data_IF_329799761525
#
_entry.id   IF_329799761525
#
_cell.length_a   1.000
_cell.length_b   1.000
_cell.length_c   1.000
_cell.angle_alpha   90.00
_cell.angle_beta   90.00
_cell.angle_gamma   90.00
#
_symmetry.space_group_name_H-M   'P 1'
#
loop_
_entity.id
_entity.type
_entity.pdbx_description
1 polymer ?
#
# COMPACT_ATOMS: atom_id res chain seq x y z
N UNK A 1 31.91 10.61 7.05
CA UNK A 1 31.86 9.39 7.24
C UNK A 1 31.91 9.03 8.98
N UNK A 2 33.05 9.95 9.49
CA UNK A 2 33.60 9.21 10.99
C UNK A 2 32.63 9.60 11.76
N UNK A 3 32.21 11.16 11.81
CA UNK A 3 30.89 11.80 12.30
C UNK A 3 29.73 11.05 12.57
N UNK A 4 28.89 10.78 11.21
CA UNK A 4 27.57 10.07 11.68
C UNK A 4 27.81 8.67 11.97
N UNK A 5 29.13 8.11 11.69
CA UNK A 5 29.28 6.82 12.18
C UNK A 5 29.04 7.06 13.84
N UNK A 6 29.97 7.57 14.16
CA UNK A 6 29.71 8.27 15.98
C UNK A 6 28.40 8.38 16.69
N UNK A 7 27.75 9.37 15.73
CA UNK A 7 26.26 9.47 16.02
C UNK A 7 25.17 8.54 16.13
N UNK A 8 25.48 7.99 15.27
CA UNK A 8 24.61 6.06 15.24
C UNK A 8 25.26 4.95 15.98
N UNK A 9 26.84 5.47 16.54
CA UNK A 9 26.57 4.66 17.40
C UNK A 9 26.02 4.96 18.78
N UNK A 10 25.75 6.19 19.33
CA UNK A 10 25.98 7.15 20.48
C UNK A 10 24.01 6.35 20.44
N UNK A 11 23.91 6.94 19.39
CA UNK A 11 22.10 6.77 18.88
C UNK A 11 21.97 5.08 20.02
N UNK A 12 22.77 4.06 19.14
CA UNK A 12 22.61 2.91 19.16
C UNK A 12 22.74 2.80 20.78
N UNK A 13 23.64 2.96 21.25
CA UNK A 13 23.98 2.55 23.11
C UNK A 13 23.42 3.85 23.71
N UNK A 14 22.57 4.70 23.65
CA UNK A 14 22.12 5.73 24.43
C UNK A 14 20.52 5.65 23.85
N UNK A 15 20.16 4.97 23.37
CA UNK A 15 18.51 5.28 22.38
C UNK A 15 18.62 6.37 22.34
N UNK A 16 18.97 7.55 22.26
CA UNK A 16 18.55 9.34 22.47
C UNK A 16 18.91 9.70 21.73
N UNK A 17 17.99 10.34 20.22
CA UNK A 17 18.29 10.44 19.18
C UNK A 17 18.45 12.55 18.99
N UNK A 18 19.34 12.79 18.35
CA UNK A 18 19.24 14.28 18.41
C UNK A 18 17.75 14.89 17.82
N UNK A 19 17.57 16.16 18.41
CA UNK A 19 16.46 16.86 18.19
C UNK A 19 16.21 17.32 16.78
N UNK A 20 17.26 17.53 16.34
CA UNK A 20 17.21 17.65 14.60
C UNK A 20 16.31 16.42 13.91
N UNK A 21 16.51 15.12 14.40
CA UNK A 21 16.44 14.24 13.77
C UNK A 21 15.12 13.66 13.71
N UNK A 22 14.55 14.12 14.99
CA UNK A 22 13.26 14.28 14.80
C UNK A 22 12.42 15.29 14.71
N UNK A 23 12.76 16.03 14.06
CA UNK A 23 11.88 17.27 12.74
C UNK A 23 11.55 16.92 11.86
N UNK A 24 10.64 17.15 11.06
CA UNK A 24 10.33 17.20 10.23
C UNK A 24 9.23 18.30 9.24
N UNK A 25 9.72 18.33 7.85
CA UNK A 25 8.72 19.75 6.99
C UNK A 25 8.03 19.06 6.27
N UNK A 26 6.86 19.35 6.53
CA UNK A 26 5.50 19.23 5.96
C UNK A 26 5.04 20.18 4.39
N UNK A 27 5.42 19.40 3.14
CA UNK A 27 4.69 19.98 2.20
C UNK A 27 3.57 19.43 1.72
N UNK A 28 2.63 20.75 1.66
CA UNK A 28 1.19 19.98 0.97
C UNK A 28 1.48 20.29 -0.80
N UNK A 29 0.83 18.85 -1.07
CA UNK A 29 0.93 18.41 -2.70
C UNK A 29 -0.64 18.72 -3.44
N UNK A 30 -0.99 19.50 -4.22
CA UNK A 30 -2.57 19.10 -4.55
C UNK A 30 -2.62 17.60 -5.43
N UNK A 31 -3.42 17.01 -5.06
CA UNK A 31 -3.70 15.48 -5.90
C UNK A 31 -4.26 16.24 -6.94
N UNK A 32 -4.57 17.20 -7.12
CA UNK A 32 -5.36 17.36 -8.72
C UNK A 32 -5.48 18.84 -8.78
N UNK A 33 -5.42 19.34 -10.04
CA UNK A 33 -5.35 20.59 -10.11
C UNK A 33 -6.35 21.68 -9.39
N UNK A 34 -6.08 22.71 -9.04
CA UNK A 34 -7.33 23.54 -8.52
C UNK A 34 -7.87 23.17 -6.72
N UNK A 35 -7.15 22.40 -5.80
CA UNK A 35 -7.32 21.93 -4.36
C UNK A 35 -7.64 23.19 -3.99
N UNK A 36 -8.95 23.25 -3.08
CA UNK A 36 -9.56 24.32 -2.52
C UNK A 36 -9.21 23.65 -0.83
N UNK A 37 -10.05 22.14 -0.44
CA UNK A 37 -9.91 21.24 1.08
C UNK A 37 -8.43 20.56 1.33
N UNK A 38 -8.09 20.42 2.59
CA UNK A 38 -7.54 20.37 3.09
C UNK A 38 -7.53 18.57 2.45
N UNK A 39 -8.50 18.10 2.31
CA UNK A 39 -8.52 16.57 1.97
C UNK A 39 -7.82 16.29 0.22
N UNK A 40 -7.51 16.96 -0.44
CA UNK A 40 -7.17 17.14 -1.41
C UNK A 40 -5.82 17.66 -2.25
N UNK A 41 -5.33 17.63 -0.81
CA UNK A 41 -3.80 17.51 -0.61
C UNK A 41 -3.23 16.45 -0.35
N UNK A 42 -1.78 15.95 -0.29
CA UNK A 42 -1.05 15.12 -0.27
C UNK A 42 0.18 15.67 0.73
N UNK A 43 0.50 15.19 1.94
CA UNK A 43 1.22 15.68 2.47
C UNK A 43 2.68 15.42 2.27
N UNK A 44 3.61 15.50 1.83
CA UNK A 44 5.27 15.24 2.13
C UNK A 44 6.04 15.56 2.98
N UNK A 45 6.47 14.47 3.78
CA UNK A 45 7.21 15.03 4.92
C UNK A 45 8.77 14.78 4.69
N UNK A 46 9.59 16.21 4.57
CA UNK A 46 10.94 15.78 4.39
C UNK A 46 11.65 16.18 5.57
N UNK A 47 12.26 15.27 6.06
CA UNK A 47 13.42 15.13 7.21
C UNK A 47 14.73 14.84 6.75
N UNK A 48 15.69 15.31 7.86
CA UNK A 48 17.53 15.70 7.20
C UNK A 48 17.78 14.22 6.95
N UNK A 49 18.82 14.86 6.07
CA UNK A 49 19.43 14.00 4.94
C UNK A 49 20.34 12.81 5.97
N UNK A 50 21.15 13.40 6.98
CA UNK A 50 21.90 12.89 8.12
C UNK A 50 20.96 11.90 8.55
N UNK A 51 19.87 12.40 8.99
CA UNK A 51 18.95 11.17 9.87
C UNK A 51 18.26 10.01 8.83
N UNK A 52 18.29 9.87 7.87
CA UNK A 52 17.99 8.52 7.20
C UNK A 52 19.17 8.15 7.07
N UNK A 53 20.33 8.06 7.40
CA UNK A 53 21.34 6.67 7.82
C UNK A 53 21.28 6.18 8.55
N UNK A 54 20.06 6.51 10.05
CA UNK A 54 20.10 5.20 10.80
C UNK A 54 18.78 5.00 10.75
N UNK A 55 17.68 5.29 10.24
CA UNK A 55 16.58 4.43 9.80
C UNK A 55 16.99 3.77 8.62
N UNK A 56 17.68 3.98 8.17
CA UNK A 56 17.97 2.88 7.02
C UNK A 56 18.92 1.51 7.39
N UNK A 57 19.76 2.12 8.91
CA UNK A 57 20.42 0.35 9.31
C UNK A 57 18.99 -0.44 10.44
N UNK A 58 18.48 0.53 10.60
CA UNK A 58 17.57 -0.10 11.33
C UNK A 58 15.88 -0.69 10.83
N UNK A 59 16.32 -0.21 9.27
CA UNK A 59 15.38 -0.78 8.77
C UNK A 59 15.94 -2.22 7.78
N UNK A 60 17.57 -2.56 7.95
CA UNK A 60 17.78 -3.30 7.53
C UNK A 60 17.74 -4.89 8.50
N UNK A 61 17.96 -4.18 9.67
CA UNK A 61 17.23 -4.98 11.04
C UNK A 61 16.23 -5.25 11.15
N UNK A 62 15.30 -4.72 10.85
CA UNK A 62 13.79 -5.08 10.88
C UNK A 62 13.48 -6.07 9.48
N UNK A 63 14.51 -5.71 8.64
CA UNK A 63 13.59 -6.37 7.29
C UNK A 63 13.86 -7.99 7.77
N UNK A 64 14.73 -8.64 8.36
CA UNK A 64 14.90 -10.00 8.51
C UNK A 64 13.88 -10.02 9.15
N UNK A 65 12.94 -9.44 10.36
CA UNK A 65 11.76 -9.96 10.92
C UNK A 65 10.61 -9.88 10.35
N UNK A 66 10.50 -8.94 9.14
CA UNK A 66 9.59 -8.83 8.13
C UNK A 66 9.56 -10.26 6.95
N UNK A 67 10.72 -10.14 6.90
CA UNK A 67 10.73 -11.53 5.39
C UNK A 67 10.47 -12.71 6.48
N UNK A 68 10.91 -13.03 7.44
CA UNK A 68 10.51 -14.44 8.22
C UNK A 68 9.06 -13.97 9.18
N UNK A 69 8.98 -13.18 9.22
CA UNK A 69 7.44 -13.38 10.30
C UNK A 69 6.35 -12.48 9.36
N UNK A 70 6.40 -11.96 8.15
CA UNK A 70 5.04 -12.15 7.36
C UNK A 70 4.50 -12.89 6.60
N UNK A 71 3.25 -12.87 6.46
CA UNK A 71 2.62 -14.22 5.51
C UNK A 71 2.79 -13.69 3.92
N UNK A 72 2.97 -15.41 3.09
CA UNK A 72 2.80 -14.77 2.14
C UNK A 72 2.14 -13.83 1.07
N UNK A 73 0.64 -13.85 1.74
CA UNK A 73 -0.04 -12.93 1.06
C UNK A 73 0.04 -11.44 1.08
N UNK A 74 0.87 -10.93 2.02
CA UNK A 74 1.61 -9.59 2.14
C UNK A 74 3.15 -9.83 1.41
N UNK A 75 2.77 -8.54 0.20
CA UNK A 75 3.34 -8.48 -1.23
C UNK A 75 3.99 -6.54 -0.75
N UNK A 76 3.33 -6.20 -0.62
CA UNK A 76 3.56 -4.80 0.04
C UNK A 76 4.94 -4.52 0.88
N UNK A 77 6.16 -4.16 0.38
CA UNK A 77 7.32 -4.02 1.02
C UNK A 77 8.12 -5.20 1.93
N UNK A 78 7.49 -6.57 0.75
CA UNK A 78 8.84 -7.42 1.32
C UNK A 78 9.86 -8.26 -0.14
N UNK A 79 10.80 -8.31 0.20
CA UNK A 79 11.61 -8.68 -0.25
C UNK A 79 11.43 -9.23 -1.58
N UNK A 80 11.29 -9.63 -2.66
CA UNK A 80 10.81 -10.43 -3.80
C UNK A 80 9.45 -10.97 -3.99
N UNK A 81 9.13 -9.79 -3.71
CA UNK A 81 7.43 -9.83 -3.87
C UNK A 81 7.18 -8.44 -4.53
N UNK A 82 6.22 -8.07 -5.45
CA UNK A 82 6.14 -6.83 -5.77
C UNK A 82 4.20 -6.93 -6.06
N UNK A 83 3.87 -5.37 -6.93
CA UNK A 83 2.70 -5.69 -7.66
C UNK A 83 2.15 -6.50 -8.39
N UNK A 84 2.99 -6.62 -9.39
CA UNK A 84 3.25 -7.72 -10.07
C UNK A 84 2.24 -8.68 -9.95
N UNK A 85 2.79 -9.40 -8.76
CA UNK A 85 2.55 -11.08 -8.11
C UNK A 85 1.20 -10.91 -7.19
N UNK A 86 0.79 -9.81 -7.65
CA UNK A 86 -0.96 -9.83 -6.30
C UNK A 86 -1.46 -9.66 -7.56
N UNK A 87 -1.23 -8.71 -8.71
CA UNK A 87 -1.93 -9.18 -10.18
C UNK A 87 -2.12 -10.53 -10.45
N UNK A 88 -0.82 -11.28 -10.85
CA UNK A 88 -1.24 -12.46 -11.64
C UNK A 88 -1.86 -13.06 -10.25
N UNK A 89 -1.61 -13.25 -9.26
CA UNK A 89 -2.38 -13.67 -8.18
C UNK A 89 -3.84 -13.81 -8.42
N UNK A 90 -3.88 -12.48 -8.26
CA UNK A 90 -5.62 -12.35 -8.48
C UNK A 90 -6.46 -12.59 -9.96
N UNK A 91 -5.63 -12.55 -10.98
CA UNK A 91 -5.99 -13.06 -11.92
C UNK A 91 -6.45 -14.66 -12.50
N UNK A 92 -5.33 -15.61 -11.72
CA UNK A 92 -5.33 -17.05 -11.43
C UNK A 92 -6.35 -17.77 -10.45
N UNK A 93 -6.20 -16.61 -9.27
CA UNK A 93 -7.56 -16.75 -8.74
C UNK A 93 -9.20 -17.08 -9.36
N UNK A 94 -9.37 -15.61 -10.20
CA UNK A 94 -10.36 -15.75 -11.38
C UNK A 94 -10.41 -16.80 -11.84
N UNK A 95 -9.29 -17.04 -12.95
CA UNK A 95 -9.18 -18.01 -13.60
C UNK A 95 -9.42 -19.27 -13.18
N UNK A 96 -9.27 -19.80 -12.11
CA UNK A 96 -9.32 -21.24 -11.05
C UNK A 96 -10.94 -21.25 -11.41
N UNK A 97 -11.08 -20.02 -10.26
CA UNK A 97 -13.06 -19.85 -10.01
C UNK A 97 -13.72 -20.34 -11.27
N UNK A 98 -13.65 -19.37 -12.32
CA UNK A 98 -13.84 -19.87 -13.78
C UNK A 98 -14.10 -21.22 -14.01
N UNK A 99 -13.16 -22.02 -13.67
CA UNK A 99 -12.83 -23.28 -14.27
C UNK A 99 -13.65 -24.21 -14.02
N UNK A 100 -13.84 -23.66 -12.32
CA UNK A 100 -14.58 -24.48 -11.10
C UNK A 100 -16.09 -24.28 -11.29
N UNK A 101 -16.20 -23.47 -12.24
CA UNK A 101 -17.95 -22.36 -12.22
C UNK A 101 -18.37 -22.35 -10.74
N UNK A 102 -17.34 -21.87 -10.20
CA UNK A 102 -17.50 -21.11 -8.88
C UNK A 102 -17.38 -19.87 -9.06
N UNK A 103 -18.59 -19.32 -7.72
CA UNK A 103 -18.68 -17.72 -7.64
C UNK A 103 -17.73 -17.25 -6.79
N UNK A 104 -17.29 -15.85 -7.09
CA UNK A 104 -16.23 -15.58 -6.48
C UNK A 104 -16.29 -14.10 -6.05
N UNK A 105 -16.61 -13.58 -4.51
CA UNK A 105 -16.20 -12.40 -4.07
C UNK A 105 -15.07 -11.54 -3.48
N UNK A 106 -15.16 -10.46 -4.06
CA UNK A 106 -13.72 -9.61 -3.26
C UNK A 106 -14.49 -8.45 -2.65
N UNK A 107 -13.94 -8.04 -1.64
CA UNK A 107 -14.14 -6.51 -1.37
C UNK A 107 -12.80 -5.78 -1.04
N UNK A 108 -12.42 -4.76 -1.72
CA UNK A 108 -11.42 -4.01 -1.77
C UNK A 108 -11.30 -2.67 -0.31
N UNK A 109 -10.52 -2.76 0.31
CA UNK A 109 -10.31 -2.33 1.35
C UNK A 109 -9.61 -1.45 1.14
N UNK A 110 -10.01 -0.06 1.72
CA UNK A 110 -9.51 0.82 1.93
C UNK A 110 -9.31 1.75 3.24
N UNK A 111 -8.39 1.92 3.96
CA UNK A 111 -8.46 3.22 5.11
C UNK A 111 -7.94 4.56 5.26
N UNK A 112 -9.04 4.91 5.94
CA UNK A 112 -9.26 6.75 5.74
C UNK A 112 -7.78 7.12 6.60
N UNK A 113 -7.15 7.12 5.84
CA UNK A 113 -5.44 7.95 5.98
C UNK A 113 -4.91 6.75 7.30
N UNK A 114 -4.81 5.97 6.18
CA UNK A 114 -4.07 4.55 7.26
C UNK A 114 -2.35 4.92 8.24
N UNK A 115 -1.60 6.13 7.27
CA UNK A 115 -0.64 5.74 7.98
C UNK A 115 -0.52 6.59 9.21
N UNK A 116 -1.69 7.80 9.27
CA UNK A 116 -1.61 9.06 9.81
C UNK A 116 -2.58 8.69 10.87
N UNK A 117 -3.12 7.62 10.94
CA UNK A 117 -4.13 6.70 12.00
C UNK A 117 -3.19 6.07 13.55
N UNK A 118 -1.76 5.55 12.74
CA UNK A 118 -1.44 4.10 13.57
C UNK A 118 -1.12 4.71 14.89
N UNK A 119 -1.91 4.56 16.23
CA UNK A 119 -1.71 4.82 17.56
C UNK A 119 0.11 3.84 18.13
N UNK A 120 0.56 5.24 18.19
CA UNK A 120 1.81 4.67 18.56
C UNK A 120 1.85 3.73 20.02
N UNK A 121 1.46 3.44 21.26
CA UNK A 121 1.33 2.90 21.93
C UNK A 121 0.90 1.69 21.58
N UNK A 122 -0.05 1.49 21.01
CA UNK A 122 -0.32 0.44 20.31
C UNK A 122 0.79 -0.26 19.19
N UNK A 123 1.06 0.34 18.69
CA UNK A 123 2.15 0.00 17.74
C UNK A 123 3.60 -0.50 18.34
N UNK A 124 4.14 0.06 19.53
CA UNK A 124 5.21 -0.29 20.58
C UNK A 124 4.44 -1.52 20.71
N UNK A 125 3.47 -1.78 21.63
CA UNK A 125 3.00 -3.50 22.42
C UNK A 125 2.93 -4.44 21.10
N UNK A 126 2.61 -4.36 19.73
CA UNK A 126 2.70 -4.59 18.68
C UNK A 126 3.74 -5.17 18.57
N UNK A 127 4.70 -3.84 17.91
CA UNK A 127 6.34 -4.75 18.14
C UNK A 127 7.14 -5.60 19.06
N UNK A 128 6.55 -5.36 20.29
CA UNK A 128 6.98 -6.14 21.60
C UNK A 128 5.98 -7.51 21.18
N UNK A 129 4.87 -8.37 21.39
CA UNK A 129 4.11 -9.11 21.00
C UNK A 129 4.46 -10.11 19.88
N UNK A 130 4.70 -9.37 18.43
CA UNK A 130 5.83 -9.80 17.39
C UNK A 130 7.08 -10.61 17.54
N UNK A 131 7.96 -10.15 18.85
CA UNK A 131 9.37 -10.42 18.68
C UNK A 131 10.24 -9.89 18.77
N UNK A 132 10.08 -8.37 18.49
CA UNK A 132 10.84 -7.80 18.19
C UNK A 132 11.64 -7.30 19.10
N UNK A 133 12.98 -6.98 19.43
CA UNK A 133 13.90 -6.95 20.31
C UNK A 133 13.90 -5.69 21.09
N UNK A 134 13.72 -5.63 22.33
CA UNK A 134 13.42 -4.68 23.57
C UNK A 134 14.04 -3.06 22.43
N UNK A 135 15.73 -3.77 23.02
CA UNK A 135 16.21 -2.50 21.93
C UNK A 135 15.72 -1.59 20.59
N UNK A 136 15.75 -2.56 19.70
CA UNK A 136 14.79 -1.96 18.49
C UNK A 136 13.42 -1.33 18.63
N UNK A 137 12.73 -1.72 20.08
CA UNK A 137 11.64 -1.12 19.62
C UNK A 137 11.44 0.20 20.63
N UNK A 138 12.64 0.48 21.77
CA UNK A 138 12.88 1.50 22.48
C UNK A 138 14.09 2.44 21.23
N UNK A 139 14.50 2.11 20.29
CA UNK A 139 15.36 2.66 19.30
C UNK A 139 14.23 3.73 18.66
N UNK A 140 12.67 3.14 18.19
CA UNK A 140 11.87 3.58 17.09
C UNK A 140 11.11 4.21 18.68
N UNK A 141 10.98 3.81 19.85
CA UNK A 141 10.19 4.68 20.29
C UNK A 141 10.25 6.38 20.83
N UNK A 142 11.67 6.06 20.61
CA UNK A 142 12.04 7.40 21.38
C UNK A 142 12.79 8.14 20.27
N UNK A 143 12.57 7.65 18.77
CA UNK A 143 12.74 8.48 17.67
C UNK A 143 11.01 9.44 17.36
N UNK A 144 10.05 8.33 17.40
CA UNK A 144 8.43 8.91 17.68
C UNK A 144 8.39 10.12 19.14
N UNK A 145 9.02 9.44 20.11
CA UNK A 145 9.06 10.62 21.48
C UNK A 145 9.65 11.88 21.11
N UNK A 146 8.43 13.20 21.26
CA UNK A 146 8.58 13.98 21.04
C UNK A 146 9.27 14.78 19.62
N UNK A 147 8.51 14.28 18.20
CA UNK A 147 8.59 14.33 17.06
C UNK A 147 8.07 15.61 16.89
N UNK A 148 8.53 16.37 16.30
CA UNK A 148 7.90 18.05 15.80
C UNK A 148 8.07 17.99 14.27
N UNK A 149 6.64 18.62 13.61
CA UNK A 149 6.50 19.01 12.88
C UNK A 149 6.05 20.41 12.04
N UNK A 150 6.30 21.14 11.21
CA UNK A 150 6.02 22.44 10.58
C UNK A 150 5.14 22.27 9.05
N UNK A 151 4.34 23.06 8.80
CA UNK A 151 4.15 23.33 7.17
C UNK A 151 4.59 24.44 6.90
N UNK A 152 4.78 24.12 5.61
CA UNK A 152 5.47 25.35 4.69
C UNK A 152 4.75 25.65 3.85
N UNK A 153 3.81 26.30 3.30
CA UNK A 153 3.57 27.14 2.11
C UNK A 153 4.10 27.79 1.35
N UNK A 154 3.72 27.59 -0.11
CA UNK A 154 4.00 28.98 -0.38
C UNK A 154 3.45 30.55 0.11
N UNK A 155 2.83 30.62 1.27
CA UNK A 155 2.77 31.23 1.81
C UNK A 155 3.02 31.80 3.76
N UNK A 156 3.99 30.62 3.49
CA UNK A 156 4.79 30.75 4.69
C UNK A 156 4.78 29.72 5.21
N UNK A 157 5.75 29.48 6.56
CA UNK A 157 5.89 28.73 7.11
C UNK A 157 5.01 28.46 8.57
N UNK A 158 4.40 27.55 8.89
CA UNK A 158 3.64 27.52 10.55
C UNK A 158 4.97 27.41 11.70
N UNK A 159 4.40 27.79 13.10
CA UNK A 159 4.99 27.06 13.96
C UNK A 159 5.22 25.79 14.23
N UNK A 160 5.85 25.52 14.78
CA UNK A 160 6.35 23.52 15.20
C UNK A 160 4.81 23.00 15.99
N UNK A 161 4.72 21.91 15.24
CA UNK A 161 3.31 21.29 16.15
C UNK A 161 4.23 19.82 16.56
N UNK A 162 3.56 19.51 17.84
CA UNK A 162 3.99 17.92 18.23
C UNK A 162 3.07 16.96 17.45
N UNK A 163 4.13 15.70 16.90
CA UNK A 163 2.95 14.86 16.05
C UNK A 163 2.55 13.71 17.21
N UNK A 164 1.51 13.66 17.45
CA UNK A 164 0.40 12.67 18.25
C UNK A 164 0.48 11.02 17.76
N UNK A 165 0.21 10.89 16.55
CA UNK A 165 0.15 9.76 15.47
C UNK A 165 0.40 9.83 14.46
N UNK A 166 0.36 8.36 13.86
CA UNK A 166 0.82 7.83 12.69
C UNK A 166 2.57 7.65 12.74
N UNK A 167 2.69 6.94 11.44
CA UNK A 167 3.68 6.71 11.01
C UNK A 167 4.59 7.45 10.34
N UNK A 168 6.14 7.73 10.34
CA UNK A 168 6.08 9.29 9.28
C UNK A 168 6.42 8.57 8.29
N UNK A 169 5.19 9.72 7.23
CA UNK A 169 5.47 9.53 5.89
C UNK A 169 6.70 10.02 5.61
N UNK A 170 7.28 9.12 4.35
CA UNK A 170 8.64 9.55 3.79
C UNK A 170 9.75 8.84 4.33
N UNK A 171 9.62 8.21 5.57
CA UNK A 171 10.69 7.89 6.49
C UNK A 171 10.22 6.23 5.68
N UNK A 172 11.52 5.62 5.87
CA UNK A 172 11.88 4.71 4.72
C UNK A 172 11.69 3.07 6.33
N UNK A 173 11.24 3.67 7.20
CA UNK A 173 10.85 2.86 8.72
C UNK A 173 9.51 2.47 8.37
N UNK A 174 8.99 3.56 7.70
CA UNK A 174 7.36 3.90 8.29
C UNK A 174 6.51 2.54 7.45
N UNK A 175 6.69 1.95 6.11
CA UNK A 175 6.17 0.86 5.41
C UNK A 175 6.34 0.00 6.43
N UNK A 176 7.28 -0.95 7.25
CA UNK A 176 7.78 -1.58 7.60
C UNK A 176 6.74 -1.99 8.91
N UNK A 177 6.84 -0.78 9.25
CA UNK A 177 6.04 -0.42 10.85
C UNK A 177 4.56 -0.55 10.29
N UNK A 178 4.18 -0.46 9.44
CA UNK A 178 2.83 -0.36 9.24
C UNK A 178 2.70 -1.79 9.10
N UNK A 179 3.59 -2.62 8.03
CA UNK A 179 3.42 -3.99 7.97
C UNK A 179 3.17 -4.72 9.06
N UNK A 180 3.82 -4.62 10.09
CA UNK A 180 3.75 -5.34 11.92
C UNK A 180 1.85 -4.96 11.91
N UNK A 181 2.07 -3.58 11.89
CA UNK A 181 0.18 -3.01 12.09
C UNK A 181 -0.78 -4.20 11.75
N UNK A 182 -0.58 -3.86 10.48
CA UNK A 182 -1.71 -4.75 9.29
C UNK A 182 -1.38 -6.28 9.55
N UNK A 183 -0.53 -6.86 10.07
CA UNK A 183 -0.62 -8.02 10.04
C UNK A 183 -0.72 -8.51 11.57
N UNK A 184 -0.77 -7.66 12.45
CA UNK A 184 -1.74 -7.84 14.25
C UNK A 184 -3.37 -7.54 13.92
N UNK A 185 -3.69 -6.78 12.48
CA UNK A 185 -5.05 -6.75 12.65
C UNK A 185 -5.54 -7.87 12.28
N UNK A 186 -4.54 -8.44 10.91
CA UNK A 186 -5.09 -9.73 9.72
C UNK A 186 -5.38 -11.00 11.15
N UNK A 187 -4.10 -11.27 11.86
CA UNK A 187 -4.02 -11.93 12.55
C UNK A 187 -4.95 -12.12 13.79
N UNK A 188 -5.25 -11.10 14.09
CA UNK A 188 -6.33 -11.30 15.07
C UNK A 188 -7.86 -11.44 14.63
N UNK A 189 -8.08 -10.87 13.48
CA UNK A 189 -9.00 -11.57 12.40
C UNK A 189 -9.75 -12.34 12.29
N UNK A 190 -8.31 -13.38 12.64
CA UNK A 190 -8.39 -14.94 12.60
C UNK A 190 -8.56 -15.29 11.00
N UNK A 191 -7.71 -14.12 10.21
CA UNK A 191 -8.02 -14.77 8.63
C UNK A 191 -6.88 -16.04 8.48
N UNK A 192 -5.95 -16.23 8.80
CA UNK A 192 -5.27 -17.29 8.86
C UNK A 192 -5.94 -18.92 9.18
N UNK A 193 -6.83 -18.98 10.39
CA UNK A 193 -7.58 -19.75 10.59
C UNK A 193 -8.57 -19.85 10.05
N UNK A 194 -9.46 -19.01 9.39
CA UNK A 194 -10.37 -19.17 8.54
C UNK A 194 -10.82 -20.00 7.54
N UNK A 195 -12.15 -20.96 7.47
CA UNK A 195 -12.69 -21.86 6.61
C UNK A 195 -13.19 -20.80 5.51
N UNK A 196 -13.59 -19.95 5.94
CA UNK A 196 -14.13 -18.97 4.11
C UNK A 196 -12.91 -18.03 3.67
N UNK A 197 -12.82 -18.82 2.11
CA UNK A 197 -11.96 -18.05 1.26
C UNK A 197 -12.50 -18.99 0.27
N UNK A 198 -11.47 -18.62 -0.65
CA UNK A 198 -11.52 -19.54 -2.34
C UNK A 198 -9.95 -21.06 -1.94
N UNK A 199 -10.81 -21.80 -2.42
CA UNK A 199 -10.37 -22.99 -1.97
C UNK A 199 -9.14 -23.91 -3.68
N UNK A 200 -7.79 -23.42 -3.21
CA UNK A 200 -7.03 -23.57 -4.40
C UNK A 200 -5.76 -24.22 -4.16
N UNK A 201 -5.97 -25.64 -4.65
CA UNK A 201 -4.55 -26.97 -4.14
C UNK A 201 -4.73 -26.86 -2.78
N UNK A 202 -6.35 -27.45 -2.23
CA UNK A 202 -5.64 -27.69 -0.65
C UNK A 202 -5.48 -26.73 0.13
N UNK A 203 -5.32 -25.41 -0.25
CA UNK A 203 -5.37 -24.30 0.15
C UNK A 203 -6.47 -22.93 0.39
N UNK A 204 -6.95 -22.72 1.46
CA UNK A 204 -7.50 -21.81 1.48
C UNK A 204 -6.59 -19.85 1.47
N UNK A 205 -7.64 -19.39 0.18
CA UNK A 205 -7.27 -17.65 0.34
C UNK A 205 -8.40 -17.34 0.32
N UNK A 206 -7.93 -16.30 1.30
CA UNK A 206 -9.18 -14.94 2.06
C UNK A 206 -8.89 -13.94 1.81
N UNK A 207 -7.19 -13.26 1.45
CA UNK A 207 -6.90 -12.12 1.47
C UNK A 207 -5.83 -11.95 0.25
N UNK A 208 -5.24 -11.37 -0.10
CA UNK A 208 -4.30 -10.12 -0.94
C UNK A 208 -3.62 -9.19 -0.52
N UNK A 209 -2.62 -8.86 -0.58
CA UNK A 209 -2.07 -7.58 0.41
C UNK A 209 -0.65 -6.82 -0.13
N UNK A 210 -1.54 -5.20 -0.32
CA UNK A 210 -0.01 -4.84 -0.94
C UNK A 210 -0.23 -3.25 -0.04
N UNK A 211 0.90 -3.49 1.20
CA UNK A 211 0.98 -2.10 1.87
C UNK A 211 -0.66 -1.82 2.87
N UNK A 212 -1.30 -0.91 2.61
CA UNK A 212 -2.60 -0.61 3.36
C UNK A 212 -4.00 -0.99 2.43
N UNK A 213 -3.29 -1.66 0.88
CA UNK A 213 -4.15 -2.03 -0.17
C UNK A 213 -5.09 -3.57 0.14
N UNK A 214 -5.91 -3.80 0.96
CA UNK A 214 -6.00 -5.56 1.10
C UNK A 214 -7.65 -5.63 0.11
N UNK A 215 -7.05 -6.63 -0.38
CA UNK A 215 -7.91 -7.49 -1.20
C UNK A 215 -8.72 -8.75 -0.54
N UNK A 216 -10.11 -8.74 0.27
CA UNK A 216 -10.60 -9.85 1.01
C UNK A 216 -11.58 -10.49 -0.60
N UNK A 217 -11.56 -11.88 0.18
CA UNK A 217 -12.20 -13.17 -0.99
C UNK A 217 -12.35 -14.01 0.16
N UNK A 218 -14.07 -14.29 -0.64
CA UNK A 218 -14.25 -15.79 -0.56
C UNK A 218 -15.85 -16.43 -1.29
N UNK A 219 -15.76 -17.71 -1.31
CA UNK A 219 -17.17 -18.19 -2.31
C UNK A 219 -18.23 -18.09 -2.04
N UNK A 220 -18.63 -17.08 -0.89
CA UNK A 220 -20.10 -16.70 -0.95
C UNK A 220 -19.67 -14.88 -0.41
N UNK A 221 -21.08 -14.83 -0.29
CA UNK A 221 -21.00 -13.38 0.10
C UNK A 221 -20.83 -13.21 1.95
N UNK A 222 -22.28 -14.47 2.41
CA UNK A 222 -21.92 -13.90 4.08
C UNK A 222 -20.74 -14.40 4.51
N UNK A 223 -19.57 -15.43 4.05
CA UNK A 223 -18.23 -15.51 3.92
C UNK A 223 -17.61 -14.33 3.99
N UNK A 224 -17.44 -13.81 2.82
CA UNK A 224 -16.88 -12.49 2.63
C UNK A 224 -17.54 -11.05 3.49
N UNK A 225 -18.62 -11.23 3.54
CA UNK A 225 -19.15 -10.06 4.67
C UNK A 225 -18.39 -10.87 6.02
N UNK A 226 -18.75 -11.43 6.76
CA UNK A 226 -18.22 -12.07 7.63
C UNK A 226 -16.22 -11.57 8.19
N UNK A 227 -15.70 -12.08 7.23
CA UNK A 227 -14.14 -11.55 6.80
C UNK A 227 -13.94 -10.12 7.23
N UNK A 228 -15.10 -9.90 6.30
CA UNK A 228 -14.51 -7.86 6.88
C UNK A 228 -15.12 -7.49 7.65
N UNK A 229 -16.34 -7.53 8.50
CA UNK A 229 -16.84 -7.32 9.78
C UNK A 229 -15.69 -7.52 11.10
N UNK A 230 -14.89 -9.00 10.68
CA UNK A 230 -13.47 -9.30 11.46
C UNK A 230 -12.68 -8.37 11.54
N UNK A 231 -12.32 -8.17 10.13
CA UNK A 231 -11.17 -7.10 10.14
C UNK A 231 -11.85 -5.57 10.52
N UNK A 232 -12.73 -5.37 9.83
CA UNK A 232 -13.23 -3.97 10.72
C UNK A 232 -13.07 -3.88 12.21
N UNK A 233 -13.43 -4.98 13.10
CA UNK A 233 -13.76 -4.52 14.38
C UNK A 233 -12.12 -4.69 15.03
N UNK A 234 -11.59 -5.47 14.78
CA UNK A 234 -9.90 -5.60 14.83
C UNK A 234 -9.35 -4.51 14.67
N UNK A 235 -9.51 -3.29 13.21
CA UNK A 235 -8.95 -2.35 12.83
C UNK A 235 -9.12 -0.93 13.76
N UNK A 236 -10.14 -1.43 14.15
CA UNK A 236 -10.93 -0.33 15.38
C UNK A 236 -10.25 0.08 16.65
N UNK A 237 -10.03 -1.65 17.66
CA UNK A 237 -9.75 -1.50 18.22
C UNK A 237 -7.75 -1.21 18.46
N UNK A 238 -7.34 -0.82 17.13
CA UNK A 238 -6.08 -0.45 17.21
C UNK A 238 -6.31 1.28 16.47
N UNK A 239 -7.18 1.74 16.53
CA UNK A 239 -7.79 3.15 16.14
C UNK A 239 -7.43 3.25 14.23
N UNK A 240 -7.30 2.23 13.38
CA UNK A 240 -7.96 2.68 12.08
C UNK A 240 -8.82 2.14 11.82
N UNK A 241 -9.96 3.11 10.55
CA UNK A 241 -11.16 3.06 10.32
C UNK A 241 -11.05 2.51 9.18
N UNK A 242 -12.06 1.77 8.32
CA UNK A 242 -12.47 1.71 7.20
C UNK A 242 -13.11 2.63 6.34
N UNK A 243 -12.49 2.97 5.41
CA UNK A 243 -12.77 4.14 4.19
C UNK A 243 -14.46 3.63 3.57
N UNK A 244 -15.20 3.31 4.26
CA UNK A 244 -16.56 2.43 3.27
C UNK A 244 -16.86 3.07 1.71
N UNK A 245 -16.99 4.49 1.84
CA UNK A 245 -16.85 5.10 0.52
C UNK A 245 -15.96 5.32 -0.49
N UNK A 246 -14.93 4.40 -0.22
CA UNK A 246 -13.91 3.84 -1.10
C UNK A 246 -13.82 2.36 -1.16
N UNK A 247 -14.35 1.99 -0.33
CA UNK A 247 -14.00 -0.06 -0.30
C UNK A 247 -15.24 -0.33 -1.26
N UNK A 248 -14.83 -0.92 -2.12
CA UNK A 248 -15.90 -1.47 -3.11
C UNK A 248 -15.57 -3.08 -3.20
N UNK A 249 -17.12 -3.38 -3.24
CA UNK A 249 -17.42 -5.10 -3.74
C UNK A 249 -17.46 -5.29 -5.14
N UNK A 250 -16.74 -6.55 -5.52
CA UNK A 250 -17.02 -7.48 -7.02
C UNK A 250 -16.77 -8.15 -6.82
N UNK A 251 -18.20 -9.02 -7.62
CA UNK A 251 -18.81 -10.16 -7.51
C UNK A 251 -18.97 -10.66 -9.05
N UNK A 252 -19.00 -11.93 -9.27
CA UNK A 252 -18.99 -12.86 -10.53
C UNK A 252 -20.06 -13.52 -10.44
N UNK A 253 -20.87 -13.55 -9.42
CA UNK A 253 -22.31 -13.67 -8.78
C UNK A 253 -23.04 -12.74 -8.35
N UNK A 254 -24.51 -13.16 -8.22
CA UNK A 254 -25.52 -11.96 -7.81
C UNK A 254 -24.80 -11.66 -6.24
N UNK A 255 -25.22 -10.51 -5.70
CA UNK A 255 -24.70 -9.96 -4.86
C UNK A 255 -26.08 -8.90 -3.94
N UNK A 256 -25.67 -8.71 -2.68
CA UNK A 256 -27.05 -8.05 -2.15
C UNK A 256 -26.57 -6.49 -2.06
N UNK A 257 -26.90 -5.73 -1.18
CA UNK A 257 -27.06 -4.18 -1.27
C UNK A 257 -25.95 -4.46 0.62
N UNK A 258 -25.01 -4.18 0.72
CA UNK A 258 -24.34 -3.82 1.97
C UNK A 258 -24.21 -2.85 2.44
N UNK A 259 -24.97 -2.06 3.76
CA UNK A 259 -24.60 -1.26 4.54
C UNK A 259 -23.88 -1.89 5.55
N UNK A 260 -22.67 -0.67 5.68
CA UNK A 260 -21.82 -0.79 6.95
C UNK A 260 -21.44 0.37 7.28
N UNK A 261 -22.07 0.94 8.74
CA UNK A 261 -22.22 1.80 9.66
C UNK A 261 -23.37 3.10 9.06
N UNK A 262 -24.36 2.56 8.60
CA UNK A 262 -25.06 3.33 7.70
C UNK A 262 -24.50 3.95 6.48
N UNK A 263 -23.56 3.34 5.87
CA UNK A 263 -23.19 3.65 4.85
C UNK A 263 -23.22 2.90 3.79
N UNK A 264 -23.62 2.88 2.49
CA UNK A 264 -23.55 1.97 1.49
C UNK A 264 -22.37 1.56 0.53
N UNK A 265 -21.78 0.10 0.58
CA UNK A 265 -20.40 -0.23 0.19
C UNK A 265 -20.61 -0.14 -1.30
N UNK A 266 -20.05 0.40 -2.38
CA UNK A 266 -20.41 0.41 -3.80
C UNK A 266 -19.96 -0.94 -3.87
N UNK A 267 -20.76 -1.54 -5.13
CA UNK A 267 -20.71 -3.02 -6.28
C UNK A 267 -20.23 -2.09 -7.48
N UNK A 268 -19.11 -2.72 -7.82
CA UNK A 268 -18.45 -2.59 -8.94
C UNK A 268 -18.42 -3.46 -9.82
N UNK A 269 -18.14 -3.45 -11.33
CA UNK A 269 -17.82 -4.50 -12.18
C UNK A 269 -16.35 -5.06 -12.34
N UNK A 270 -15.47 -3.87 -12.04
CA UNK A 270 -14.20 -3.76 -12.76
C UNK A 270 -13.39 -2.81 -11.20
N UNK A 271 -12.05 -3.22 -11.17
CA UNK A 271 -12.03 -2.54 -10.08
C UNK A 271 -10.14 -1.91 -10.17
N UNK A 272 -9.35 -1.17 -9.92
CA UNK A 272 -8.32 -0.56 -10.52
C UNK A 272 -7.14 -1.31 -9.29
N UNK A 273 -6.72 -2.89 -8.89
CA UNK A 273 -5.92 -3.02 -8.30
C UNK A 273 -4.09 -3.17 -8.75
N UNK A 274 -3.51 -2.45 -8.12
CA UNK A 274 -1.57 -2.89 -8.39
C UNK A 274 -1.44 -1.76 -9.46
N UNK A 275 -2.33 -1.03 -9.95
CA UNK A 275 -2.82 -0.27 -11.11
C UNK A 275 -3.12 -0.75 -12.44
N UNK A 276 -3.42 -2.16 -12.48
CA UNK A 276 -4.26 -3.12 -13.21
C UNK A 276 -5.68 -3.03 -13.42
N UNK A 277 -6.20 -2.99 -13.82
CA UNK A 277 -7.83 -3.23 -13.95
C UNK A 277 -8.36 -4.61 -13.83
N UNK A 278 -9.09 -5.22 -13.28
CA UNK A 278 -9.25 -6.52 -12.58
C UNK A 278 -10.84 -6.59 -13.15
N UNK A 279 -11.12 -7.41 -13.84
CA UNK A 279 -12.79 -7.63 -13.76
C UNK A 279 -13.24 -8.92 -13.13
N UNK A 280 -14.44 -9.00 -12.71
CA UNK A 280 -15.07 -10.31 -12.09
C UNK A 280 -14.68 -11.17 -12.91
N UNK A 281 -15.33 -11.24 -14.28
CA UNK A 281 -14.60 -12.49 -15.44
C UNK A 281 -13.71 -12.55 -15.79
N UNK A 282 -12.92 -12.17 -15.20
CA UNK A 282 -11.31 -12.69 -15.67
C UNK A 282 -11.10 -11.42 -17.46
N UNK A 283 -11.72 -10.63 -18.15
CA UNK A 283 -11.08 -10.26 -19.36
C UNK A 283 -10.15 -9.36 -19.20
N UNK A 284 -9.29 -9.87 -19.74
CA UNK A 284 -8.03 -8.19 -19.75
C UNK A 284 -8.12 -7.45 -20.68
N UNK A 285 -9.33 -7.73 -21.77
CA UNK A 285 -9.76 -7.09 -23.05
C UNK A 285 -9.91 -5.37 -22.68
N UNK A 286 -10.78 -5.24 -21.52
CA UNK A 286 -10.01 -3.72 -21.08
C UNK A 286 -9.57 -3.37 -20.59
N UNK A 287 -8.41 -3.62 -19.66
CA UNK A 287 -7.25 -3.75 -19.56
C UNK A 287 -6.13 -3.26 -20.52
N UNK A 288 -6.33 -4.10 -21.56
CA UNK A 288 -5.61 -4.11 -22.40
C UNK A 288 -5.64 -2.80 -23.44
N UNK A 289 -7.20 -2.22 -23.20
CA UNK A 289 -7.43 -1.04 -24.41
C UNK A 289 -6.92 0.35 -22.98
N UNK A 290 -7.17 0.32 -21.98
CA UNK A 290 -6.51 0.87 -20.82
C UNK A 290 -5.37 1.28 -21.20
N UNK A 291 -4.31 0.51 -20.85
CA UNK A 291 -3.09 0.97 -21.31
C UNK A 291 -2.54 0.82 -22.35
N UNK A 292 -2.90 1.05 -24.04
CA UNK A 292 -3.17 1.76 -24.94
C UNK A 292 -3.27 2.95 -24.58
N UNK A 293 -4.23 3.57 -24.07
CA UNK A 293 -4.68 4.66 -23.95
C UNK A 293 -4.04 5.66 -22.95
N UNK A 294 -3.29 4.74 -22.00
CA UNK A 294 -2.67 5.63 -21.02
C UNK A 294 -1.19 5.86 -21.49
N UNK A 295 -0.48 4.42 -22.50
CA UNK A 295 0.49 4.91 -23.27
C UNK A 295 0.50 6.25 -24.58
N UNK A 296 -0.34 5.88 -25.07
CA UNK A 296 -1.29 6.82 -26.13
C UNK A 296 -0.73 8.66 -25.32
N UNK A 297 -1.48 8.76 -24.16
CA UNK A 297 -1.32 9.78 -23.51
C UNK A 297 0.22 10.29 -22.90
N UNK A 298 0.99 9.39 -22.92
CA UNK A 298 2.09 9.59 -22.46
C UNK A 298 2.65 9.99 -23.85
N UNK A 299 2.77 9.64 -24.65
CA UNK A 299 3.48 9.55 -26.12
C UNK A 299 2.74 11.30 -26.59
N UNK A 300 1.16 11.58 -26.27
CA UNK A 300 0.65 13.34 -26.51
C UNK A 300 1.86 14.09 -25.82
N UNK A 301 2.29 13.61 -24.09
CA UNK A 301 2.67 14.53 -23.84
C UNK A 301 4.15 15.09 -23.86
N UNK A 302 4.45 13.86 -25.19
CA UNK A 302 6.02 13.80 -25.79
C UNK A 302 5.77 14.75 -26.78
N UNK A 303 4.94 15.21 -27.38
CA UNK A 303 4.84 15.38 -28.82
C UNK A 303 6.17 16.71 -28.85
N UNK A 304 5.88 18.05 -28.17
CA UNK A 304 6.83 19.26 -28.24
C UNK A 304 8.29 18.38 -28.82
N UNK A 305 8.91 17.37 -27.60
CA UNK A 305 10.31 16.74 -27.74
C UNK A 305 10.18 16.12 -29.10
N UNK A 306 9.02 14.78 -29.42
CA UNK A 306 8.82 14.61 -30.97
C UNK A 306 9.20 15.30 -32.24
N UNK A 307 8.73 16.43 -32.10
CA UNK A 307 8.63 17.17 -33.22
C UNK A 307 9.70 18.20 -33.24
N UNK A 308 10.60 18.69 -31.93
CA UNK A 308 11.59 19.20 -32.06
C UNK A 308 13.15 18.73 -32.68
N UNK A 309 13.20 19.53 -33.19
CA UNK A 309 14.48 19.37 -34.62
C UNK A 309 15.87 19.26 -34.17
N UNK A 310 16.11 19.72 -32.55
CA UNK A 310 17.24 19.60 -31.94
C UNK A 310 17.34 18.30 -31.05
N UNK A 311 16.46 17.70 -31.04
CA UNK A 311 16.59 16.16 -30.26
C UNK A 311 16.75 15.15 -31.72
N UNK A 312 18.17 14.56 -31.40
CA UNK A 312 18.10 13.01 -32.11
C UNK A 312 16.72 12.20 -32.49
N UNK A 313 16.86 11.32 -33.41
CA UNK A 313 16.16 10.46 -33.61
C UNK A 313 16.25 9.06 -32.46
N UNK A 314 17.64 8.68 -32.09
CA UNK A 314 18.13 8.02 -30.57
C UNK A 314 17.18 8.53 -29.62
N UNK A 315 17.48 9.28 -29.63
CA UNK A 315 17.40 9.89 -28.08
C UNK A 315 15.73 10.05 -28.26
N UNK A 316 15.04 9.95 -29.03
CA UNK A 316 13.56 10.05 -29.17
C UNK A 316 12.87 8.77 -29.24
N UNK A 317 13.33 7.51 -29.44
CA UNK A 317 13.07 6.34 -29.30
C UNK A 317 13.46 5.73 -28.19
N UNK A 318 14.77 5.99 -27.52
CA UNK A 318 15.25 5.99 -26.29
C UNK A 318 13.79 6.35 -25.05
N UNK A 319 13.52 7.55 -25.64
CA UNK A 319 12.52 8.20 -24.81
C UNK A 319 11.36 7.38 -25.22
N UNK A 320 10.87 6.66 -26.13
CA UNK A 320 9.81 6.07 -26.20
C UNK A 320 9.97 4.77 -25.12
N UNK A 321 11.05 3.84 -25.23
CA UNK A 321 11.03 2.98 -24.71
C UNK A 321 11.27 2.74 -23.21
N UNK A 322 11.82 4.23 -22.60
CA UNK A 322 11.66 4.61 -20.85
C UNK A 322 10.40 4.84 -20.42
N UNK A 323 9.59 5.74 -21.43
CA UNK A 323 8.21 6.56 -20.89
C UNK A 323 7.11 5.25 -21.20
N UNK A 324 7.30 5.49 -22.66
CA UNK A 324 6.01 4.74 -23.12
C UNK A 324 5.70 3.11 -22.98
N UNK A 325 7.10 2.27 -23.13
CA UNK A 325 6.58 1.18 -23.40
C UNK A 325 6.46 0.47 -22.00
N UNK A 326 7.20 1.12 -20.81
CA UNK A 326 6.59 0.50 -19.57
C UNK A 326 5.01 0.80 -18.79
N UNK A 327 4.51 1.91 -19.44
CA UNK A 327 3.30 2.21 -18.93
C UNK A 327 2.54 0.71 -19.59
N UNK A 328 2.50 0.93 -21.44
CA UNK A 328 1.53 -0.14 -21.69
C UNK A 328 1.95 -1.79 -21.49
N UNK A 329 3.06 -1.91 -21.51
CA UNK A 329 3.22 -3.15 -21.22
C UNK A 329 3.64 -3.50 -19.43
N UNK A 330 3.01 -2.87 -18.71
CA UNK A 330 3.00 -3.04 -17.05
C UNK A 330 1.40 -4.28 -16.99
N UNK A 331 2.38 -5.18 -16.36
CA UNK A 331 0.84 -6.30 -16.12
C UNK A 331 0.36 -7.26 -17.23
N UNK A 332 1.17 -6.61 -18.33
CA UNK A 332 1.02 -8.11 -19.46
C UNK A 332 1.38 -9.37 -18.99
N UNK A 333 2.36 -10.11 -18.34
CA UNK A 333 2.11 -11.38 -17.88
C UNK A 333 1.48 -11.89 -17.01
N UNK A 334 0.50 -10.93 -16.49
CA UNK A 334 -1.11 -11.54 -16.27
C UNK A 334 -2.13 -11.39 -17.04
N UNK A 335 -2.24 -11.18 -18.58
CA UNK A 335 -3.35 -11.31 -19.12
C UNK A 335 -3.44 -12.71 -19.69
N UNK A 336 -5.00 -13.30 -19.47
CA UNK A 336 -4.93 -14.62 -19.83
C UNK A 336 -5.13 -14.63 -21.64
N UNK A 337 -4.57 -15.90 -21.62
CA UNK A 337 -4.29 -15.91 -23.20
C UNK A 337 -5.65 -16.75 -23.73
N UNK A 338 -6.37 -16.29 -25.05
CA UNK A 338 -7.16 -16.80 -25.48
C UNK A 338 -7.66 -18.07 -26.40
N UNK A 339 -7.97 -18.74 -26.51
CA UNK A 339 -7.98 -20.23 -27.45
C UNK A 339 -7.38 -19.42 -28.99
N UNK A 340 -8.18 -18.12 -29.68
CA UNK A 340 -7.87 -17.40 -30.62
C UNK A 340 -6.51 -17.08 -30.97
N UNK A 341 -5.55 -16.89 -29.74
CA UNK A 341 -3.88 -16.29 -29.43
C UNK A 341 -2.98 -17.65 -29.89
N UNK A 342 -3.60 -18.94 -29.69
CA UNK A 342 -3.10 -20.09 -29.85
C UNK A 342 -2.89 -20.58 -31.56
#
# INVERSE_FOLDING_TARGET
>A
MKVLYSICQQIWKTQQWPQDWKRSVFIPIPKKGNAKECSNYYTIALISHASKVMPKILQARLQQYVNYKLPDVQAGFKKGRGTRDQIANICWIIEKAREFQKNIYFCFIDYTKAFDCVDHKKLWKILKETGIPDHLTCLLRNLYAGQEATVTTGHGTTDWFQIGKGVRQGCILSPCLFNFYAKYIMRNAGLEEAQAGIKIAGRNINNLRYADDTALMAESEEELKSLLMRVKEESEKVGLKLNIQKTKIMASGPITSWQIDAETVETVSDFILGGSKITANGDCSHEIKRRLLLGRKVMTNLDSIFKSRDITLPTKVHLVKAMVFPVVVYGCESWTMKKAEH
#
